data_IF_710115091711
#
_entry.id   IF_710115091711
#
_cell.length_a   1.000
_cell.length_b   1.000
_cell.length_c   1.000
_cell.angle_alpha   90.00
_cell.angle_beta   90.00
_cell.angle_gamma   90.00
#
_symmetry.space_group_name_H-M   'P 1'
#
loop_
_entity.id
_entity.type
_entity.pdbx_description
1 polymer ?
#
# COMPACT_ATOMS: atom_id res chain seq x y z
N UNK A 1 16.38 -5.53 13.21
CA UNK A 1 15.16 -6.38 12.31
C UNK A 1 16.40 -6.48 10.74
N UNK A 2 15.51 -7.23 10.35
CA UNK A 2 16.52 -7.89 9.12
C UNK A 2 15.60 -7.99 7.60
N UNK A 3 15.78 -6.57 7.23
CA UNK A 3 15.39 -6.83 5.67
C UNK A 3 16.19 -7.52 4.96
N UNK A 4 15.07 -8.43 3.92
CA UNK A 4 15.63 -9.63 3.22
C UNK A 4 15.60 -8.42 2.05
N UNK A 5 14.59 -8.04 1.42
CA UNK A 5 15.39 -7.69 0.06
C UNK A 5 14.26 -5.86 0.54
N UNK A 6 14.76 -4.92 -1.19
CA UNK A 6 14.06 -3.58 -1.20
C UNK A 6 14.10 -3.72 -2.50
N UNK A 7 12.21 -4.02 -3.29
CA UNK A 7 12.82 -3.77 -4.76
C UNK A 7 11.94 -1.79 -5.18
N UNK A 8 12.23 -1.47 -6.16
CA UNK A 8 11.65 -0.45 -6.92
C UNK A 8 10.78 -1.24 -8.01
N UNK A 9 9.23 -0.10 -8.40
CA UNK A 9 8.75 -0.47 -8.99
C UNK A 9 8.85 0.60 -10.34
N UNK A 10 7.78 0.06 -11.51
CA UNK A 10 7.70 0.99 -12.58
C UNK A 10 7.26 2.57 -12.06
N UNK A 11 6.08 2.48 -11.09
CA UNK A 11 5.97 3.88 -10.58
C UNK A 11 7.26 4.34 -9.51
N UNK A 12 7.80 5.58 -9.33
CA UNK A 12 9.35 6.35 -9.19
C UNK A 12 8.52 6.34 -7.42
N UNK A 13 9.50 5.76 -6.60
CA UNK A 13 9.59 6.12 -4.97
C UNK A 13 8.73 5.26 -4.36
N UNK A 14 7.58 4.23 -5.06
CA UNK A 14 7.37 2.70 -4.07
C UNK A 14 8.70 1.84 -4.26
N UNK A 15 8.11 2.11 -2.77
CA UNK A 15 9.13 0.66 -2.34
C UNK A 15 8.39 -0.69 -2.21
N UNK A 16 8.85 -2.11 -2.38
CA UNK A 16 8.47 -3.56 -1.93
C UNK A 16 9.73 -3.51 -0.78
N UNK A 17 9.17 -3.81 0.46
CA UNK A 17 10.39 -3.89 1.80
C UNK A 17 10.16 -5.12 2.21
N UNK A 18 10.65 -6.35 2.11
CA UNK A 18 10.64 -7.68 2.63
C UNK A 18 11.27 -7.63 3.73
N UNK A 19 10.49 -8.39 4.94
CA UNK A 19 11.29 -8.37 5.96
C UNK A 19 11.40 -9.82 6.70
N UNK A 20 12.28 -10.12 7.16
CA UNK A 20 12.28 -11.52 7.75
C UNK A 20 11.50 -12.36 9.22
N UNK A 21 10.77 -12.96 9.07
CA UNK A 21 10.54 -13.63 10.31
C UNK A 21 11.63 -14.79 11.23
N UNK A 22 11.47 -14.80 12.45
CA UNK A 22 12.10 -15.31 13.15
C UNK A 22 11.21 -16.83 13.64
N UNK A 23 11.17 -17.84 12.75
CA UNK A 23 10.17 -18.55 13.45
C UNK A 23 10.86 -19.91 14.36
N UNK A 24 9.94 -20.15 14.96
CA UNK A 24 10.57 -21.46 15.96
C UNK A 24 9.07 -22.72 16.58
N UNK A 25 8.88 -22.87 17.50
CA UNK A 25 8.12 -24.08 17.53
C UNK A 25 6.86 -23.49 18.14
N UNK A 26 7.10 -21.98 18.74
CA UNK A 26 6.04 -21.29 19.52
C UNK A 26 4.86 -20.46 18.58
N UNK A 27 6.06 -20.11 17.20
CA UNK A 27 5.19 -18.81 16.32
C UNK A 27 6.29 -18.94 15.59
N UNK A 28 6.47 -17.50 15.65
CA UNK A 28 7.46 -16.17 15.16
C UNK A 28 7.52 -14.93 15.63
N UNK A 29 8.60 -14.45 15.85
CA UNK A 29 8.75 -12.85 16.32
C UNK A 29 9.24 -11.93 14.46
N UNK A 30 8.92 -11.03 14.39
CA UNK A 30 9.16 -10.40 13.81
C UNK A 30 9.67 -8.96 14.20
N UNK A 31 10.73 -8.06 14.03
CA UNK A 31 10.75 -6.62 14.48
C UNK A 31 9.97 -6.34 12.85
N UNK A 32 9.09 -5.35 12.54
CA UNK A 32 8.19 -4.60 11.80
C UNK A 32 8.84 -2.96 11.16
N UNK A 33 9.06 -2.34 12.41
CA UNK A 33 9.82 -1.28 11.81
C UNK A 33 11.05 -0.87 12.92
N UNK A 34 12.14 -0.46 11.98
CA UNK A 34 13.11 0.35 13.13
C UNK A 34 13.71 1.59 12.63
N UNK A 35 12.87 2.90 12.85
CA UNK A 35 14.14 3.62 12.15
C UNK A 35 15.33 4.11 11.30
N UNK A 36 16.30 3.25 12.67
CA UNK A 36 17.55 3.02 12.37
C UNK A 36 18.03 2.10 11.00
N UNK A 37 17.44 1.14 11.15
CA UNK A 37 17.60 0.03 10.18
C UNK A 37 17.26 0.83 8.63
N UNK A 38 15.85 1.16 8.82
CA UNK A 38 15.18 2.17 7.29
C UNK A 38 16.27 2.92 6.98
N UNK A 39 16.73 4.09 7.65
CA UNK A 39 17.85 5.30 7.42
C UNK A 39 18.98 4.57 6.81
N UNK A 40 19.67 3.16 7.58
CA UNK A 40 21.02 2.67 7.39
C UNK A 40 20.54 2.15 5.59
N UNK A 41 19.53 1.77 5.23
CA UNK A 41 19.05 1.44 3.99
C UNK A 41 18.54 2.12 2.56
N UNK A 42 18.88 3.11 3.07
CA UNK A 42 18.59 4.85 2.23
C UNK A 42 17.02 4.77 2.14
N UNK A 43 16.24 3.92 3.34
CA UNK A 43 14.81 4.22 3.28
C UNK A 43 14.06 5.21 4.13
N UNK A 44 14.60 6.84 3.99
CA UNK A 44 13.85 8.28 4.69
C UNK A 44 12.50 8.35 4.48
N UNK A 45 11.85 7.34 4.86
CA UNK A 45 10.12 8.05 4.17
C UNK A 45 9.42 8.60 5.61
N UNK A 46 10.17 8.97 6.58
CA UNK A 46 9.66 9.80 7.94
C UNK A 46 10.60 10.96 8.33
N UNK A 47 10.74 11.71 7.52
CA UNK A 47 11.67 13.05 7.80
C UNK A 47 11.77 13.24 9.34
N UNK A 48 10.23 13.50 9.56
CA UNK A 48 9.45 13.87 10.97
C UNK A 48 8.97 12.87 11.95
N UNK A 49 9.79 11.81 11.39
CA UNK A 49 9.05 10.58 12.10
C UNK A 49 7.40 10.20 11.73
N UNK A 50 7.41 8.86 12.38
CA UNK A 50 6.03 8.40 12.04
C UNK A 50 4.82 9.54 12.80
N UNK A 51 4.18 9.86 12.16
CA UNK A 51 3.19 11.23 12.69
C UNK A 51 1.75 10.71 13.14
N UNK A 52 1.38 9.54 12.06
CA UNK A 52 0.06 8.84 12.28
C UNK A 52 0.57 6.90 12.26
N UNK A 53 -0.10 6.33 13.28
CA UNK A 53 -0.40 5.30 12.80
C UNK A 53 -1.96 4.44 12.86
N UNK A 54 -2.15 3.75 11.83
CA UNK A 54 -3.74 3.29 11.66
C UNK A 54 -3.88 1.76 11.19
N UNK A 55 -5.02 1.46 11.91
CA UNK A 55 -5.02 0.03 11.78
C UNK A 55 -6.78 -0.14 11.05
N UNK A 56 -6.79 -0.98 10.29
CA UNK A 56 -8.08 -1.19 9.36
C UNK A 56 -8.06 -2.26 9.40
N UNK A 57 -9.80 -3.05 9.16
CA UNK A 57 -10.67 -4.43 9.22
C UNK A 57 -11.52 -4.28 7.59
N UNK A 58 -11.11 -5.01 7.20
CA UNK A 58 -11.93 -5.42 5.76
C UNK A 58 -12.73 -6.41 5.71
N UNK A 59 -13.85 -6.34 5.40
CA UNK A 59 -14.36 -7.63 5.06
C UNK A 59 -13.69 -7.93 3.34
N UNK A 60 -13.72 -9.37 2.90
CA UNK A 60 -13.49 -9.78 1.57
C UNK A 60 -14.56 -8.86 0.53
N UNK A 61 -13.84 -8.72 -0.59
CA UNK A 61 -15.00 -7.95 -2.04
C UNK A 61 -14.58 -6.54 -1.23
N UNK A 62 -14.46 -5.82 -0.10
CA UNK A 62 -14.13 -4.75 0.42
C UNK A 62 -12.99 -3.67 -1.00
N UNK A 63 -13.74 -2.91 -1.50
CA UNK A 63 -12.77 -1.81 -2.51
C UNK A 63 -12.81 -0.67 -1.19
N UNK A 64 -11.62 0.27 -1.28
CA UNK A 64 -11.18 1.69 -0.69
C UNK A 64 -10.16 2.21 -1.14
N UNK A 65 -10.53 3.67 -1.60
CA UNK A 65 -9.80 4.53 -2.56
C UNK A 65 -10.11 4.51 -3.80
N UNK A 66 -9.44 4.86 -4.55
CA UNK A 66 -8.26 5.55 -4.40
C UNK A 66 -8.08 6.90 -3.77
N UNK A 67 -7.45 7.50 -3.05
CA UNK A 67 -7.20 8.12 -1.62
C UNK A 67 -6.31 8.71 -1.71
N UNK A 68 -6.16 10.20 -1.85
CA UNK A 68 -4.82 10.90 -1.52
C UNK A 68 -5.40 12.63 -1.06
N UNK A 69 -4.20 13.12 -0.47
CA UNK A 69 -4.09 14.34 0.48
C UNK A 69 -3.19 15.47 0.23
N UNK A 70 -3.21 16.49 0.34
CA UNK A 70 -2.28 17.37 -0.81
C UNK A 70 -1.87 18.39 0.51
N UNK A 71 -2.73 18.61 1.30
CA UNK A 71 -2.18 19.69 2.77
C UNK A 71 -2.10 19.20 3.86
N UNK A 72 -1.10 18.73 4.52
CA UNK A 72 0.02 18.11 4.05
C UNK A 72 -0.37 17.16 3.22
N UNK A 73 0.59 16.64 2.16
CA UNK A 73 1.15 15.71 1.35
C UNK A 73 1.17 14.57 2.23
N UNK A 74 0.79 13.36 2.04
CA UNK A 74 1.00 12.45 2.59
C UNK A 74 1.28 10.74 2.60
N UNK A 75 2.18 10.33 2.66
CA UNK A 75 2.93 8.93 2.25
C UNK A 75 2.34 7.74 3.39
N UNK A 76 2.55 6.72 2.39
CA UNK A 76 1.90 5.60 3.70
C UNK A 76 2.87 4.52 3.71
N UNK A 77 3.47 4.27 4.81
CA UNK A 77 3.81 2.70 4.98
C UNK A 77 2.92 1.54 4.93
N UNK A 78 2.46 0.92 4.28
CA UNK A 78 1.42 -0.49 4.78
C UNK A 78 2.31 -1.66 4.26
N UNK A 79 1.35 -2.38 5.42
CA UNK A 79 1.42 -3.82 5.65
C UNK A 79 -0.10 -4.89 5.42
N UNK A 80 0.06 -6.09 5.12
CA UNK A 80 -1.06 -6.78 6.05
C UNK A 80 -0.51 -7.80 7.27
N UNK A 81 -1.21 -7.66 7.85
CA UNK A 81 -1.34 -7.98 9.41
C UNK A 81 -1.91 -9.92 9.13
N UNK A 82 -3.12 -9.56 8.58
CA UNK A 82 -3.91 -11.10 8.54
C UNK A 82 -5.02 -11.09 7.36
N UNK A 83 -4.78 -12.01 6.51
CA UNK A 83 -5.38 -12.18 5.10
C UNK A 83 -4.70 -11.57 4.06
N UNK A 84 -5.69 -11.24 2.94
CA UNK A 84 -4.66 -11.06 1.57
C UNK A 84 -5.37 -9.78 0.96
N UNK A 85 -4.79 -8.43 1.27
CA UNK A 85 -4.98 -7.62 0.35
C UNK A 85 -4.23 -7.22 -0.92
N UNK A 86 -4.85 -6.47 -1.80
CA UNK A 86 -4.33 -6.46 -3.20
C UNK A 86 -3.99 -4.15 -3.34
N UNK A 87 -3.02 -4.34 -3.18
CA UNK A 87 -2.67 -2.63 -2.73
C UNK A 87 -3.00 -2.11 -4.18
N UNK A 88 -3.31 -0.88 -4.23
CA UNK A 88 -3.71 -0.12 -5.51
C UNK A 88 -2.99 1.60 -5.31
N UNK A 89 -1.75 1.45 -6.60
CA UNK A 89 -1.36 2.90 -6.72
C UNK A 89 -1.21 3.83 -7.59
N UNK A 90 -1.87 5.20 -7.97
CA UNK A 90 -2.41 5.95 -8.91
C UNK A 90 -1.50 6.90 -8.54
N UNK A 91 -0.46 7.47 -10.04
CA UNK A 91 0.71 8.26 -9.70
C UNK A 91 -0.32 9.69 -10.05
N UNK A 92 -0.48 10.17 -9.23
CA UNK A 92 -1.21 12.12 -9.96
C UNK A 92 -0.08 12.59 -9.53
N UNK A 93 0.95 13.18 -9.42
CA UNK A 93 2.45 13.65 -9.54
C UNK A 93 2.68 14.56 -11.15
N UNK A 94 2.73 15.46 -11.04
CA UNK A 94 2.69 16.15 -12.26
C UNK A 94 4.22 16.13 -12.38
N UNK A 95 4.14 16.36 -13.74
CA UNK A 95 6.04 15.47 -14.68
C UNK A 95 6.18 14.55 -14.37
N UNK A 96 5.66 13.24 -13.58
CA UNK A 96 6.04 12.03 -13.26
C UNK A 96 5.64 11.74 -14.90
N UNK A 97 6.86 10.16 -15.14
CA UNK A 97 6.95 9.44 -16.33
C UNK A 97 5.51 8.48 -16.12
N UNK A 98 5.04 8.36 -14.82
CA UNK A 98 4.03 7.21 -14.69
C UNK A 98 3.12 8.20 -14.54
N UNK A 99 2.87 9.26 -14.70
CA UNK A 99 1.64 10.37 -14.31
C UNK A 99 0.31 9.80 -14.84
N UNK A 100 -1.01 9.49 -14.27
CA UNK A 100 -2.19 8.81 -14.82
C UNK A 100 -2.12 7.26 -14.60
N UNK A 101 -0.96 6.50 -14.35
CA UNK A 101 -0.68 5.03 -14.40
C UNK A 101 -0.97 4.63 -13.26
N UNK A 102 -1.56 3.01 -13.10
CA UNK A 102 -1.87 2.67 -11.98
C UNK A 102 -0.96 1.15 -11.85
N UNK A 103 -0.65 0.90 -10.41
CA UNK A 103 -0.06 -0.46 -10.74
C UNK A 103 -1.48 -1.33 -9.43
N UNK A 104 -1.22 -2.72 -9.19
CA UNK A 104 -1.69 -3.45 -8.37
C UNK A 104 -0.32 -4.13 -7.75
N UNK A 105 -0.35 -4.23 -6.12
CA UNK A 105 0.38 -4.94 -5.85
C UNK A 105 0.16 -6.24 -4.79
N UNK A 106 0.13 -7.23 -4.98
CA UNK A 106 -0.46 -8.31 -4.45
C UNK A 106 0.79 -8.53 -2.57
N UNK A 107 -0.18 -8.40 -2.11
CA UNK A 107 0.27 -8.34 -0.77
C UNK A 107 -0.40 -9.05 0.42
N UNK A 108 -0.25 -10.25 0.48
CA UNK A 108 -1.02 -11.44 1.53
C UNK A 108 0.57 -11.10 2.56
N UNK A 109 -0.48 -11.28 3.62
CA UNK A 109 -0.14 -11.36 5.55
C UNK A 109 0.86 -12.31 5.78
N UNK A 110 1.40 -13.39 4.60
CA UNK A 110 2.65 -14.55 4.61
C UNK A 110 2.85 -14.67 2.99
N UNK A 111 3.24 -13.87 2.77
CA UNK A 111 4.12 -14.04 0.83
C UNK A 111 5.13 -15.20 0.91
N UNK A 112 5.68 -15.78 2.23
CA UNK A 112 6.26 -16.49 2.43
C UNK A 112 6.51 -17.03 3.45
N UNK A 113 6.65 -18.64 4.53
CA UNK A 113 6.53 -18.73 5.58
C UNK A 113 7.46 -18.03 6.79
N UNK A 114 8.38 -17.29 5.91
CA UNK A 114 9.38 -16.92 6.75
C UNK A 114 9.68 -15.36 6.30
N UNK A 115 8.70 -14.29 5.90
CA UNK A 115 8.54 -13.03 5.50
C UNK A 115 7.35 -12.73 5.65
N UNK A 116 7.20 -10.76 5.76
CA UNK A 116 6.27 -10.32 5.46
C UNK A 116 6.75 -9.31 4.92
N UNK A 117 5.54 -8.11 4.28
CA UNK A 117 6.21 -7.13 2.94
C UNK A 117 5.31 -5.90 3.83
N UNK A 118 6.14 -4.70 3.51
CA UNK A 118 5.60 -3.83 3.22
C UNK A 118 5.50 -2.80 2.49
N UNK A 119 4.40 -1.89 2.06
CA UNK A 119 4.37 -1.59 0.26
C UNK A 119 4.68 0.08 0.78
N UNK A 120 5.58 0.82 0.45
CA UNK A 120 5.84 2.63 0.24
C UNK A 120 5.29 2.68 -0.43
N UNK A 121 3.90 3.77 -0.30
CA UNK A 121 3.55 4.57 -1.07
C UNK A 121 3.88 5.90 -0.78
N UNK A 122 4.68 6.29 -1.86
CA UNK A 122 5.14 8.33 -1.48
C UNK A 122 4.02 8.86 -2.20
N UNK A 123 4.28 10.45 -1.13
CA UNK A 123 3.49 11.45 -1.32
C UNK A 123 3.16 11.89 -2.71
N UNK A 124 2.01 12.30 -2.97
CA UNK A 124 1.58 12.69 -4.51
C UNK A 124 0.84 11.86 -5.19
N UNK A 125 0.61 10.50 -4.39
CA UNK A 125 0.12 9.23 -5.41
C UNK A 125 -1.58 9.05 -4.51
N UNK A 126 -2.31 8.53 -5.36
CA UNK A 126 -3.56 7.76 -4.72
C UNK A 126 -3.58 6.48 -4.55
N UNK A 127 -3.81 6.38 -3.40
CA UNK A 127 -3.86 4.88 -2.33
C UNK A 127 -5.01 4.16 -2.28
N UNK A 128 -5.37 3.12 -2.80
CA UNK A 128 -6.69 2.23 -2.42
C UNK A 128 -6.14 0.54 -2.29
N UNK A 129 -7.30 -0.25 -1.85
CA UNK A 129 -7.14 -1.62 -1.67
C UNK A 129 -8.13 -2.46 -2.17
N UNK A 130 -8.24 -3.64 -2.31
CA UNK A 130 -9.25 -4.40 -2.34
C UNK A 130 -9.01 -5.87 -1.48
N UNK A 131 -9.51 -6.59 -1.50
CA UNK A 131 -9.21 -7.36 -0.51
C UNK A 131 -10.17 -9.09 -1.09
N UNK A 132 -9.42 -9.78 -1.07
CA UNK A 132 -9.58 -11.50 -1.57
C UNK A 132 -10.66 -12.27 -0.55
N UNK A 133 -10.05 -11.87 1.09
CA UNK A 133 -10.08 -12.40 2.36
C UNK A 133 -10.55 -11.11 3.23
N UNK A 134 -11.24 -11.55 4.67
CA UNK A 134 -11.61 -10.63 5.63
C UNK A 134 -10.01 -10.15 5.97
N UNK A 135 -9.69 -8.94 5.87
CA UNK A 135 -8.50 -8.70 6.17
C UNK A 135 -8.24 -7.88 6.89
N UNK A 136 -6.69 -7.63 7.63
CA UNK A 136 -6.19 -6.61 8.63
C UNK A 136 -5.16 -6.07 8.27
N UNK A 137 -4.97 -4.85 7.81
CA UNK A 137 -3.90 -4.54 7.51
C UNK A 137 -3.32 -2.79 8.50
N UNK A 138 -2.32 -2.80 8.81
CA UNK A 138 -1.45 -1.58 9.15
C UNK A 138 -0.96 -0.65 8.26
N UNK A 139 -1.08 0.38 8.78
CA UNK A 139 -0.61 1.72 7.93
C UNK A 139 0.42 2.68 8.78
N UNK A 140 1.58 3.33 8.22
CA UNK A 140 1.89 4.51 9.30
C UNK A 140 1.87 5.90 8.37
N UNK A 141 1.92 6.98 8.75
CA UNK A 141 1.88 8.03 7.54
C UNK A 141 2.90 8.74 7.75
N UNK A 142 3.43 9.48 6.58
CA UNK A 142 4.35 10.64 6.93
C UNK A 142 3.97 11.92 7.29
N UNK A 143 2.56 12.10 7.62
CA UNK A 143 1.60 13.20 8.07
C UNK A 143 0.71 13.09 8.60
N UNK A 144 -0.83 14.05 9.71
CA UNK A 144 -1.42 13.40 9.96
C UNK A 144 -2.66 14.04 8.83
N UNK A 145 -3.58 13.29 9.30
CA UNK A 145 -4.82 12.96 8.46
C UNK A 145 -5.41 14.69 8.60
N UNK A 146 -6.33 15.28 7.40
CA UNK A 146 -6.49 16.69 7.26
C UNK A 146 -7.93 16.07 6.19
N UNK A 147 -9.10 15.70 6.70
CA UNK A 147 -10.22 15.76 6.11
C UNK A 147 -10.63 16.70 4.79
N UNK A 148 -10.06 18.02 5.57
CA UNK A 148 -10.71 19.05 4.31
C UNK A 148 -9.55 19.48 3.35
N UNK A 149 -8.59 18.36 3.38
CA UNK A 149 -7.67 18.57 2.33
C UNK A 149 -7.18 17.13 1.31
N UNK A 150 -8.27 15.69 1.08
CA UNK A 150 -8.79 14.98 1.00
C UNK A 150 -9.51 14.57 0.15
N UNK A 151 -9.63 13.88 -0.99
CA UNK A 151 -10.26 13.71 -2.04
C UNK A 151 -9.90 12.31 -2.15
N UNK A 152 -11.36 11.26 -3.07
CA UNK A 152 -11.17 9.76 -3.65
C UNK A 152 -11.56 10.24 -5.45
N UNK A 153 -10.58 9.51 -5.99
CA UNK A 153 -10.51 8.85 -7.39
C UNK A 153 -10.73 7.57 -7.36
N UNK A 154 -12.26 7.00 -8.15
CA UNK A 154 -12.60 6.10 -8.46
C UNK A 154 -11.67 5.02 -9.53
N UNK A 155 -11.28 4.05 -9.09
CA UNK A 155 -10.42 3.33 -9.92
C UNK A 155 -10.53 2.49 -10.73
N UNK A 156 -11.65 3.19 -11.46
CA UNK A 156 -13.02 2.91 -12.68
C UNK A 156 -12.81 3.97 -13.44
N UNK A 157 -12.31 5.14 -12.99
CA UNK A 157 -12.01 6.14 -14.12
C UNK A 157 -11.82 5.78 -15.57
N UNK A 158 -12.00 6.40 -16.43
CA UNK A 158 -11.99 5.99 -17.61
C UNK A 158 -10.53 6.56 -18.12
N UNK A 159 -10.06 7.52 -17.83
CA UNK A 159 -8.62 7.51 -18.14
C UNK A 159 -7.22 7.45 -16.85
N UNK A 160 -8.10 6.37 -16.08
CA UNK A 160 -6.61 6.17 -15.70
C UNK A 160 -5.93 4.53 -16.50
N UNK A 161 -5.05 4.84 -16.72
CA UNK A 161 -4.14 4.31 -17.45
C UNK A 161 -3.34 2.75 -16.38
N UNK A 162 -4.06 1.56 -17.10
CA UNK A 162 -3.47 0.50 -16.26
C UNK A 162 -2.27 -0.48 -17.29
N UNK A 163 -1.82 0.37 -18.33
CA UNK A 163 -0.69 -0.38 -19.39
C UNK A 163 0.19 -0.58 -18.11
N UNK A 164 0.74 -0.47 -17.43
CA UNK A 164 1.48 -1.19 -16.46
C UNK A 164 1.82 -1.77 -15.39
N UNK A 165 0.41 -2.48 -14.71
CA UNK A 165 -0.20 -3.07 -14.28
C UNK A 165 0.01 -4.80 -14.62
N UNK A 166 0.24 -5.36 -13.70
CA UNK A 166 0.19 -6.82 -13.52
C UNK A 166 -0.78 -7.17 -14.13
N UNK A 167 -1.08 -7.92 -15.43
CA UNK A 167 -2.11 -8.30 -16.12
C UNK A 167 -3.39 -9.07 -15.24
N UNK A 168 -2.36 -10.17 -14.30
CA UNK A 168 -3.26 -11.10 -13.99
C UNK A 168 -4.32 -9.71 -12.81
N UNK A 169 -3.61 -9.25 -11.94
CA UNK A 169 -4.53 -8.46 -10.97
C UNK A 169 -5.02 -7.75 -11.76
N UNK A 170 -4.44 -6.95 -12.67
CA UNK A 170 -5.67 -6.01 -13.32
C UNK A 170 -6.99 -7.17 -13.49
N UNK A 171 -6.73 -8.30 -14.43
CA UNK A 171 -7.90 -8.86 -14.75
C UNK A 171 -8.74 -9.16 -13.72
N UNK A 172 -8.05 -9.50 -12.25
CA UNK A 172 -8.75 -9.87 -11.27
C UNK A 172 -9.87 -8.52 -10.55
N UNK A 173 -9.06 -7.67 -10.36
CA UNK A 173 -9.51 -6.48 -10.22
C UNK A 173 -11.16 -6.24 -11.13
N UNK A 174 -11.16 -6.05 -12.41
CA UNK A 174 -11.94 -5.90 -13.16
C UNK A 174 -12.81 -7.05 -13.28
N UNK A 175 -12.29 -8.45 -12.95
CA UNK A 175 -13.41 -9.53 -12.53
C UNK A 175 -14.61 -9.17 -11.85
N UNK A 176 -14.00 -8.87 -10.17
CA UNK A 176 -14.81 -8.46 -9.27
C UNK A 176 -15.99 -7.41 -8.92
N UNK A 177 -15.65 -6.41 -10.36
CA UNK A 177 -15.84 -4.81 -10.15
C UNK A 177 -17.52 -4.77 -9.76
N UNK A 178 -18.67 -6.02 -10.12
CA UNK A 178 -20.21 -5.68 -9.53
C UNK A 178 -20.20 -6.56 -8.27
N UNK A 179 -19.24 -6.98 -7.66
CA UNK A 179 -19.00 -7.42 -6.33
C UNK A 179 -18.20 -6.74 -5.27
N UNK A 180 -17.52 -5.27 -5.84
CA UNK A 180 -17.26 -4.37 -4.43
C UNK A 180 -18.31 -3.52 -3.65
N UNK A 181 -17.76 -3.93 -2.48
CA UNK A 181 -18.56 -3.37 -1.74
C UNK A 181 -17.76 -1.86 -1.19
N UNK A 182 -18.34 -1.06 -1.79
CA UNK A 182 -17.55 0.39 -1.63
C UNK A 182 -18.42 1.54 -1.24
N UNK A 183 -17.98 2.57 -0.45
CA UNK A 183 -18.83 3.91 -0.05
C UNK A 183 -18.82 4.81 -1.22
N UNK A 184 -19.41 5.70 -0.86
CA UNK A 184 -19.24 6.79 -2.02
C UNK A 184 -18.38 7.81 -2.00
N UNK A 185 -17.16 7.33 -1.22
CA UNK A 185 -15.92 8.30 -1.42
C UNK A 185 -15.27 7.34 -1.55
N UNK A 186 -15.31 6.45 -2.36
CA UNK A 186 -14.47 4.93 -3.07
C UNK A 186 -15.14 5.02 -4.34
#
# INVERSE_FOLDING_TARGET
>A
MKINSINDSNISGIKLIELNKFCDNRGYFSETYRSTDFSNNNLNFFTNGILQSNESFSHKNVLRGLHFQWNPNMGKLVRTIAGHMVDLVLDLRQNSPTQGKIMAFDMPAKPTKNSSSWIWVPEGCAHGNFFFEDTYIEYFCSSSYNGDCEAGISPFAEDINWSICDINLKNKFFELKDSFIATPKD
#
